data_IF_398713607139
#
_entry.id   IF_398713607139
#
_cell.length_a   1.000
_cell.length_b   1.000
_cell.length_c   1.000
_cell.angle_alpha   90.00
_cell.angle_beta   90.00
_cell.angle_gamma   90.00
#
_symmetry.space_group_name_H-M   'P 1'
#
loop_
_entity.id
_entity.type
_entity.pdbx_description
1 polymer ?
#
# COMPACT_ATOMS: atom_id res chain seq x y z
N UNK A 1 -8.76 -7.82 9.67
CA UNK A 1 -9.55 -7.28 8.28
C UNK A 1 -10.14 -6.68 9.46
N UNK A 2 -10.29 -5.20 9.89
CA UNK A 2 -11.13 -4.17 10.49
C UNK A 2 -12.72 -4.29 10.19
N UNK A 3 -13.06 -4.79 8.72
CA UNK A 3 -14.38 -4.00 8.28
C UNK A 3 -15.39 -5.31 8.76
N UNK A 4 -14.42 -6.72 8.86
CA UNK A 4 -15.22 -7.78 8.86
C UNK A 4 -15.04 -7.70 10.81
N UNK A 5 -14.96 -7.26 11.31
CA UNK A 5 -15.18 -6.69 13.07
C UNK A 5 -16.15 -5.44 13.78
N UNK A 6 -16.64 -5.43 11.68
CA UNK A 6 -17.57 -4.10 12.10
C UNK A 6 -17.40 -2.47 11.92
N UNK A 7 -16.09 -2.22 11.89
CA UNK A 7 -15.14 -0.95 12.08
C UNK A 7 -16.10 -0.07 10.57
N UNK A 8 -16.94 1.33 11.20
CA UNK A 8 -17.10 1.61 10.08
C UNK A 8 -16.28 3.00 9.37
N UNK A 9 -14.96 3.08 10.10
CA UNK A 9 -14.31 4.35 9.88
C UNK A 9 -12.53 3.31 10.17
N UNK A 10 -12.06 3.38 9.22
CA UNK A 10 -10.22 3.24 9.33
C UNK A 10 -9.67 4.30 9.41
N UNK A 11 -8.23 4.41 10.39
CA UNK A 11 -7.01 5.31 10.43
C UNK A 11 -6.18 4.94 10.76
N UNK A 12 -5.58 5.77 9.54
CA UNK A 12 -3.84 4.85 8.85
C UNK A 12 -3.21 6.20 9.42
N UNK A 13 -2.82 6.23 11.10
CA UNK A 13 -1.50 7.46 10.91
C UNK A 13 -0.34 6.50 9.71
N UNK A 14 -0.14 7.90 8.55
CA UNK A 14 1.16 7.55 8.17
C UNK A 14 2.85 8.48 8.03
N UNK A 15 3.75 7.96 8.22
CA UNK A 15 5.05 9.07 8.00
C UNK A 15 5.62 8.14 7.03
N UNK A 16 5.55 8.41 5.06
CA UNK A 16 6.54 7.68 4.31
C UNK A 16 7.09 9.15 4.03
N UNK A 17 8.33 8.97 3.68
CA UNK A 17 9.04 9.87 3.20
C UNK A 17 9.13 10.25 1.31
N UNK A 18 9.77 11.44 0.95
CA UNK A 18 9.92 11.36 -0.49
C UNK A 18 11.53 10.74 -0.85
N UNK A 19 11.79 9.80 0.17
CA UNK A 19 13.39 8.81 -0.23
C UNK A 19 13.45 7.96 1.14
N UNK A 20 13.67 6.69 0.50
CA UNK A 20 14.35 5.88 1.35
C UNK A 20 16.14 5.65 1.61
N UNK A 21 16.47 5.63 2.58
CA UNK A 21 18.03 5.43 2.54
C UNK A 21 18.48 3.58 2.48
N UNK A 22 18.34 3.73 1.15
CA UNK A 22 19.36 2.02 0.58
C UNK A 22 20.80 1.82 1.53
N UNK A 23 20.59 0.16 1.76
CA UNK A 23 21.81 -0.73 2.26
C UNK A 23 23.09 0.25 1.99
N UNK A 24 23.47 0.53 0.77
CA UNK A 24 24.47 1.12 0.25
C UNK A 24 24.65 2.89 0.83
N UNK A 25 23.52 3.50 1.95
CA UNK A 25 23.64 4.53 2.67
C UNK A 25 23.16 6.04 1.85
N UNK A 26 22.85 5.36 0.29
CA UNK A 26 22.75 6.75 -0.47
C UNK A 26 21.07 6.31 -0.29
N UNK A 27 20.32 8.06 -0.96
CA UNK A 27 19.21 7.65 -1.25
C UNK A 27 18.24 7.11 -2.45
N UNK A 28 16.93 6.90 -2.13
CA UNK A 28 16.34 6.06 -3.46
C UNK A 28 16.19 7.58 -4.49
N UNK A 29 16.26 7.35 -5.65
CA UNK A 29 15.92 8.52 -6.90
C UNK A 29 14.74 8.74 -6.81
N UNK A 30 13.33 7.79 -6.28
CA UNK A 30 12.12 7.86 -6.87
C UNK A 30 11.44 8.16 -5.17
N UNK A 31 10.27 8.43 -5.01
CA UNK A 31 9.64 8.54 -3.51
C UNK A 31 8.61 7.53 -3.50
N UNK A 32 8.55 7.25 -2.27
CA UNK A 32 7.71 5.45 -2.25
C UNK A 32 6.56 6.16 -2.94
N UNK A 33 5.58 5.54 -3.74
CA UNK A 33 4.56 5.47 -4.55
C UNK A 33 3.22 6.22 -3.49
N UNK A 34 2.25 7.03 -4.52
CA UNK A 34 1.04 7.80 -3.86
C UNK A 34 0.11 6.55 -3.69
N UNK A 35 0.04 5.53 -2.64
CA UNK A 35 -1.52 5.43 -2.73
C UNK A 35 -2.77 5.66 -2.19
N UNK A 36 -2.62 6.63 -1.93
CA UNK A 36 -3.65 7.73 -1.20
C UNK A 36 -4.63 7.39 -2.29
N UNK A 37 -4.73 7.79 -3.64
CA UNK A 37 -5.72 8.26 -4.66
C UNK A 37 -6.01 7.03 -5.57
N UNK A 38 -5.31 5.64 -5.31
CA UNK A 38 -5.02 4.47 -6.36
C UNK A 38 -5.98 3.59 -5.23
N UNK A 39 -4.95 3.16 -3.82
CA UNK A 39 -5.32 2.02 -3.26
C UNK A 39 -6.30 2.09 -2.30
N UNK A 40 -6.25 3.24 -1.48
CA UNK A 40 -6.97 3.37 -0.58
C UNK A 40 -8.78 3.62 -0.92
N UNK A 41 -9.07 3.95 -1.84
CA UNK A 41 -10.54 4.17 -2.68
C UNK A 41 -11.26 2.73 -2.72
N UNK A 42 -9.84 1.88 -3.26
CA UNK A 42 -10.48 0.56 -3.71
C UNK A 42 -10.61 -0.31 -2.26
N UNK A 43 -10.00 0.23 -1.64
CA UNK A 43 -10.28 -0.45 -0.53
C UNK A 43 -11.20 0.21 0.90
N UNK A 44 -11.54 1.46 0.75
CA UNK A 44 -12.94 1.77 0.89
C UNK A 44 -14.02 1.32 0.27
N UNK A 45 -13.84 1.38 -0.67
CA UNK A 45 -14.77 0.44 -1.78
C UNK A 45 -15.40 -0.88 -1.20
N UNK A 46 -14.87 -1.51 -1.25
CA UNK A 46 -14.60 -2.84 -1.38
C UNK A 46 -14.78 -3.49 0.27
N UNK A 47 -14.76 -2.79 0.98
CA UNK A 47 -15.31 -2.90 2.64
C UNK A 47 -16.49 -1.78 3.23
N UNK A 48 -16.98 -1.08 2.12
CA UNK A 48 -17.52 -0.14 2.34
C UNK A 48 -17.84 0.67 3.58
N UNK A 49 -16.09 1.01 3.74
CA UNK A 49 -15.92 1.99 5.06
C UNK A 49 -15.21 3.47 4.45
N UNK A 50 -15.27 4.66 5.49
CA UNK A 50 -14.55 5.18 5.26
C UNK A 50 -13.34 4.95 6.02
N UNK A 51 -11.68 5.81 4.98
CA UNK A 51 -10.83 5.79 5.27
C UNK A 51 -10.07 7.15 5.89
N UNK A 52 -9.73 7.49 6.87
CA UNK A 52 -8.79 8.68 7.23
C UNK A 52 -7.51 8.26 7.21
N UNK A 53 -6.52 8.95 5.86
CA UNK A 53 -5.56 8.58 6.04
C UNK A 53 -4.72 9.96 6.50
N UNK A 54 -3.89 9.97 7.61
CA UNK A 54 -3.53 10.89 7.87
C UNK A 54 -1.62 10.90 8.08
N UNK A 55 -1.19 12.03 7.12
CA UNK A 55 0.08 11.79 6.42
C UNK A 55 1.35 12.74 7.01
N UNK A 56 2.00 12.50 7.67
CA UNK A 56 2.56 13.50 8.10
C UNK A 56 3.62 14.50 6.83
N UNK A 57 4.01 15.85 7.09
CA UNK A 57 4.50 16.89 5.77
C UNK A 57 5.79 17.45 6.33
N UNK A 58 6.04 17.96 5.05
CA UNK A 58 7.33 18.90 5.53
C UNK A 58 8.71 18.23 5.84
N UNK A 59 9.64 19.03 6.17
CA UNK A 59 10.82 18.66 6.64
C UNK A 59 11.56 18.36 8.05
N UNK A 60 11.94 17.39 8.41
CA UNK A 60 12.78 16.69 9.68
C UNK A 60 14.02 16.69 9.79
N UNK A 61 14.53 16.72 10.60
CA UNK A 61 15.55 16.81 11.18
C UNK A 61 16.12 16.45 12.67
N UNK A 62 16.79 15.30 12.68
CA UNK A 62 17.14 14.65 14.33
C UNK A 62 18.53 14.42 14.08
N UNK A 63 19.47 14.64 14.95
CA UNK A 63 20.88 14.74 14.87
C UNK A 63 21.83 14.33 13.01
N UNK A 64 22.02 13.74 12.76
CA UNK A 64 22.65 13.21 11.61
C UNK A 64 21.31 12.91 10.52
N UNK A 65 20.13 12.71 10.74
CA UNK A 65 19.41 12.12 10.25
C UNK A 65 17.93 12.89 9.56
N UNK A 66 17.51 13.39 8.39
CA UNK A 66 16.89 14.00 7.91
C UNK A 66 15.61 13.60 7.05
N UNK A 67 14.55 13.71 7.50
CA UNK A 67 12.98 13.26 6.80
C UNK A 67 12.70 13.98 5.98
N UNK A 68 12.14 13.85 4.68
CA UNK A 68 10.78 14.91 4.25
C UNK A 68 9.17 14.00 3.55
N UNK A 69 8.12 14.41 4.55
CA UNK A 69 7.62 13.48 4.47
C UNK A 69 6.75 14.50 3.65
N UNK A 70 6.04 13.91 2.77
CA UNK A 70 4.96 14.02 1.22
C UNK A 70 4.05 14.95 1.77
N UNK A 71 3.03 14.93 2.76
CA UNK A 71 1.84 15.04 2.96
C UNK A 71 0.82 14.25 2.39
N UNK A 72 -0.54 14.73 2.05
CA UNK A 72 -1.37 13.74 0.73
C UNK A 72 -2.24 13.00 1.89
N UNK A 73 -2.54 13.72 3.22
CA UNK A 73 -3.79 13.36 4.03
C UNK A 73 -5.13 13.98 3.14
N UNK A 74 -5.49 12.59 3.13
CA UNK A 74 -7.24 12.24 2.51
C UNK A 74 -8.25 11.92 3.57
N UNK A 75 -9.15 12.03 3.20
CA UNK A 75 -10.63 11.16 3.73
C UNK A 75 -11.13 10.74 2.50
N UNK A 76 -11.36 9.28 2.85
CA UNK A 76 -12.02 8.47 1.26
C UNK A 76 -13.52 8.41 1.87
N UNK A 77 -14.77 8.21 1.23
CA UNK A 77 -15.90 8.05 1.34
C UNK A 77 -16.02 6.55 1.19
N UNK A 78 -17.13 5.85 1.53
CA UNK A 78 -17.33 4.20 1.04
C UNK A 78 -17.49 3.80 -0.13
N UNK A 79 -17.91 4.63 -1.17
CA UNK A 79 -17.73 4.45 -2.58
C UNK A 79 -16.29 4.88 -3.18
N UNK A 80 -15.47 5.10 -2.61
CA UNK A 80 -14.31 5.43 -3.07
C UNK A 80 -13.91 6.94 -3.55
N UNK A 81 -15.23 7.75 -3.15
CA UNK A 81 -15.13 9.27 -3.22
C UNK A 81 -13.70 9.91 -2.38
N UNK A 82 -13.19 10.90 -2.96
CA UNK A 82 -12.32 11.49 -2.42
C UNK A 82 -13.38 12.95 -1.77
N UNK A 83 -13.47 12.95 -0.03
CA UNK A 83 -14.49 13.66 0.10
C UNK A 83 -13.26 14.87 0.60
N UNK A 84 -12.16 14.78 1.09
CA UNK A 84 -11.23 16.30 0.90
C UNK A 84 -9.54 15.50 0.86
N UNK A 85 -8.92 16.24 0.61
CA UNK A 85 -7.79 15.96 0.35
C UNK A 85 -6.34 17.01 0.98
N UNK A 86 -5.64 16.90 1.57
CA UNK A 86 -4.27 18.42 1.73
C UNK A 86 -3.36 18.08 0.46
N UNK A 87 -3.27 19.30 0.04
CA UNK A 87 -2.16 19.45 -0.76
C UNK A 87 -0.27 18.48 -0.20
N UNK A 88 0.82 18.97 -1.22
CA UNK A 88 1.84 18.45 -0.88
C UNK A 88 2.21 18.89 0.36
N UNK A 89 3.33 18.32 0.90
CA UNK A 89 3.96 18.91 2.28
C UNK A 89 3.21 20.39 2.79
N UNK A 90 2.03 20.15 3.06
CA UNK A 90 1.21 21.17 3.28
C UNK A 90 0.66 21.34 4.82
N UNK A 91 1.12 21.56 5.91
CA UNK A 91 0.60 21.39 7.18
C UNK A 91 -1.28 21.95 7.50
N UNK A 92 -1.76 20.92 7.23
CA UNK A 92 -3.31 21.13 6.73
C UNK A 92 -4.29 20.16 7.89
N UNK A 93 -5.11 21.03 7.94
CA UNK A 93 -6.39 20.75 9.11
C UNK A 93 -7.30 20.17 7.94
N UNK A 94 -7.82 18.98 8.09
CA UNK A 94 -9.03 18.49 6.93
C UNK A 94 -10.18 17.68 8.14
N UNK A 95 -11.49 18.41 7.67
CA UNK A 95 -12.11 18.11 8.36
C UNK A 95 -13.49 17.49 7.32
N UNK A 96 -14.52 16.34 7.63
CA UNK A 96 -15.26 15.82 7.21
C UNK A 96 -16.23 15.33 7.59
N UNK A 97 -17.24 15.25 7.59
CA UNK A 97 -18.94 14.81 8.13
C UNK A 97 -18.71 12.70 7.23
N UNK A 98 -18.30 11.94 8.26
CA UNK A 98 -18.39 11.05 8.11
C UNK A 98 -19.46 9.71 8.29
N UNK A 99 -20.60 9.90 8.32
CA UNK A 99 -21.90 9.49 8.71
C UNK A 99 -22.35 7.76 8.07
N UNK A 100 -22.08 7.12 8.98
CA UNK A 100 -22.37 5.62 8.27
C UNK A 100 -23.59 5.42 7.57
N UNK A 101 -24.58 5.72 7.47
CA UNK A 101 -26.19 5.52 7.33
C UNK A 101 -26.26 6.49 6.09
N UNK A 102 -25.34 7.18 5.38
CA UNK A 102 -25.74 7.75 4.44
C UNK A 102 -25.13 7.43 2.67
N UNK A 103 -24.66 6.71 3.10
CA UNK A 103 -23.70 5.83 1.59
C UNK A 103 -25.25 4.80 1.21
N UNK A 104 -25.22 4.88 0.05
CA UNK A 104 -25.84 3.22 -0.73
C UNK A 104 -25.40 1.96 -0.98
N UNK A 105 -26.19 0.76 -1.21
CA UNK A 105 -25.42 0.15 -1.71
C UNK A 105 -24.55 0.01 -2.32
N UNK A 106 -23.30 -0.79 -2.44
CA UNK A 106 -22.01 -0.95 -3.92
C UNK A 106 -22.08 -2.16 -4.53
N UNK A 107 -23.55 -2.72 -4.26
CA UNK A 107 -23.75 -3.97 -5.38
C UNK A 107 -25.62 -3.47 -5.90
N UNK A 108 -25.98 -3.88 -7.15
CA UNK A 108 -27.28 -3.52 -7.62
C UNK A 108 -28.17 -4.70 -6.62
N UNK A 109 -27.63 -5.56 -6.61
CA UNK A 109 -28.48 -6.26 -5.85
C UNK A 109 -28.78 -6.02 -4.36
N UNK A 110 -30.62 -6.34 -3.97
CA UNK A 110 -30.64 -5.76 -2.55
C UNK A 110 -30.14 -6.80 -1.60
N UNK A 111 -30.03 -6.57 -0.42
CA UNK A 111 -29.15 -7.35 0.45
C UNK A 111 -27.79 -8.16 -0.22
N UNK A 112 -27.16 -7.80 -0.95
CA UNK A 112 -25.65 -8.19 -1.49
C UNK A 112 -24.59 -7.31 -1.26
N UNK A 113 -23.55 -7.49 -0.92
CA UNK A 113 -22.06 -6.26 -0.50
C UNK A 113 -21.00 -7.61 -0.87
N UNK A 114 -20.08 -6.34 -1.35
CA UNK A 114 -19.04 -7.42 -1.39
C UNK A 114 -18.19 -7.64 -0.43
N UNK A 115 -18.82 -7.91 1.25
CA UNK A 115 -18.12 -8.48 2.30
C UNK A 115 -19.03 -9.75 2.45
N UNK A 116 -20.97 -9.74 2.42
CA UNK A 116 -21.59 -10.87 2.01
C UNK A 116 -21.23 -11.58 1.28
N UNK A 117 -20.32 -11.12 -0.53
CA UNK A 117 -20.26 -12.46 -1.33
C UNK A 117 -18.78 -12.76 -1.46
N UNK A 118 -17.80 -12.51 -0.66
CA UNK A 118 -16.69 -12.64 -0.17
C UNK A 118 -17.07 -14.49 -0.60
N UNK A 119 -15.54 -15.12 -0.76
CA UNK A 119 -15.34 -16.34 -0.92
C UNK A 119 -14.30 -16.80 -0.12
N UNK A 120 -14.42 -17.43 1.09
CA UNK A 120 -13.46 -17.19 2.25
C UNK A 120 -12.40 -18.68 1.86
N UNK A 121 -13.29 -19.91 1.44
CA UNK A 121 -12.77 -21.48 0.79
C UNK A 121 -11.31 -20.52 0.48
N UNK A 122 -11.82 -19.82 -0.86
CA UNK A 122 -10.56 -19.80 -1.96
C UNK A 122 -9.39 -18.99 -1.05
N UNK A 123 -9.60 -18.56 -0.15
CA UNK A 123 -8.62 -16.73 -0.11
C UNK A 123 -7.29 -17.76 1.01
N UNK A 124 -7.53 -19.45 1.08
CA UNK A 124 -6.36 -19.98 1.22
C UNK A 124 -4.96 -20.14 0.86
N UNK A 125 -5.33 -19.44 -0.41
CA UNK A 125 -3.92 -19.44 -1.72
C UNK A 125 -3.13 -18.15 -1.34
N UNK A 126 -3.64 -17.01 -0.10
CA UNK A 126 -3.22 -15.72 0.04
C UNK A 126 -2.65 -16.02 1.60
N UNK A 127 -2.72 -17.16 1.87
CA UNK A 127 -2.17 -17.43 3.59
C UNK A 127 -1.01 -18.39 3.08
N UNK A 128 -0.70 -18.78 2.36
CA UNK A 128 0.20 -19.77 2.16
C UNK A 128 1.73 -19.54 2.78
N UNK A 129 2.90 -20.00 3.04
CA UNK A 129 4.38 -19.45 2.98
C UNK A 129 4.53 -19.44 2.02
N UNK A 130 4.46 -20.00 1.05
CA UNK A 130 5.28 -20.17 -0.77
C UNK A 130 4.54 -20.05 -1.88
N UNK A 131 4.36 -18.90 -2.13
CA UNK A 131 3.88 -18.53 -3.61
C UNK A 131 4.88 -18.74 -4.70
N UNK A 132 4.95 -19.46 -5.68
CA UNK A 132 5.73 -19.63 -7.06
C UNK A 132 4.82 -18.53 -8.29
N UNK A 133 5.11 -17.40 -7.91
CA UNK A 133 4.34 -15.97 -8.83
C UNK A 133 5.33 -15.74 -9.60
N UNK A 134 6.20 -15.28 -9.16
CA UNK A 134 7.64 -15.41 -10.25
C UNK A 134 8.77 -16.67 -10.22
N UNK A 135 8.95 -17.17 -11.42
CA UNK A 135 9.69 -18.45 -11.57
C UNK A 135 10.98 -18.27 -10.82
N UNK A 136 11.22 -19.14 -9.25
CA UNK A 136 11.91 -18.92 -8.43
C UNK A 136 10.94 -18.80 -6.96
N UNK A 137 9.79 -18.42 -6.85
CA UNK A 137 8.94 -18.25 -5.93
C UNK A 137 8.90 -16.97 -4.82
N UNK A 138 8.58 -17.05 -4.03
CA UNK A 138 8.72 -16.39 -2.38
C UNK A 138 8.69 -17.34 -1.59
N UNK A 139 9.30 -16.89 -0.52
CA UNK A 139 9.35 -17.86 1.16
C UNK A 139 9.36 -16.08 1.67
N UNK A 140 7.96 -16.80 2.55
CA UNK A 140 7.32 -15.68 3.49
C UNK A 140 8.89 -15.41 5.02
N UNK A 141 9.37 -14.96 5.44
CA UNK A 141 9.95 -14.98 6.48
C UNK A 141 9.60 -15.71 7.46
N UNK A 142 10.63 -16.50 7.91
CA UNK A 142 10.05 -17.74 9.57
C UNK A 142 10.36 -16.67 10.75
N UNK A 143 10.06 -16.28 12.08
CA UNK A 143 10.12 -15.70 12.85
C UNK A 143 9.72 -16.48 14.55
N UNK A 144 11.06 -16.92 14.84
CA UNK A 144 10.96 -16.90 16.21
C UNK A 144 11.35 -16.18 17.25
N UNK A 145 10.18 -16.22 18.70
CA UNK A 145 10.49 -14.90 19.10
C UNK A 145 10.97 -13.55 19.06
N UNK A 146 10.64 -13.55 17.81
CA UNK A 146 10.51 -12.27 17.22
C UNK A 146 11.52 -11.93 16.67
N UNK A 147 12.32 -12.94 16.10
CA UNK A 147 13.95 -13.02 15.65
C UNK A 147 13.46 -13.53 14.36
N UNK A 148 13.97 -12.73 13.11
CA UNK A 148 13.72 -13.74 11.56
C UNK A 148 14.68 -14.51 12.08
N UNK A 149 14.64 -16.13 11.50
CA UNK A 149 15.75 -17.30 11.28
C UNK A 149 16.09 -17.77 10.20
N UNK A 150 14.85 -17.14 9.15
CA UNK A 150 14.89 -17.81 7.38
C UNK A 150 16.38 -16.79 6.93
N UNK A 151 17.74 -17.35 6.97
CA UNK A 151 18.67 -16.66 6.61
C UNK A 151 18.68 -17.19 5.18
N UNK A 152 17.94 -17.24 4.09
CA UNK A 152 18.78 -17.64 2.57
C UNK A 152 18.55 -16.74 1.48
N UNK A 153 19.60 -16.10 0.98
CA UNK A 153 20.28 -14.71 0.17
C UNK A 153 19.05 -14.46 -0.94
N UNK A 154 18.09 -13.91 -0.74
CA UNK A 154 17.43 -13.39 -2.12
C UNK A 154 18.28 -12.70 -2.92
N UNK A 155 18.43 -13.35 -4.20
CA UNK A 155 19.22 -12.72 -5.13
C UNK A 155 18.56 -11.02 -5.49
N UNK A 156 19.03 -9.85 -5.39
CA UNK A 156 18.63 -9.01 -5.92
C UNK A 156 17.76 -9.26 -7.19
N UNK A 157 16.63 -8.92 -7.80
CA UNK A 157 15.97 -9.03 -8.56
C UNK A 157 16.52 -7.59 -9.69
N UNK A 158 17.22 -7.12 -9.30
CA UNK A 158 17.94 -5.93 -10.24
C UNK A 158 19.28 -6.36 -10.82
N UNK A 159 19.57 -7.78 -10.87
CA UNK A 159 20.63 -7.96 -11.50
C UNK A 159 20.52 -8.56 -12.82
N UNK A 160 19.00 -8.85 -13.12
CA UNK A 160 18.33 -9.32 -14.16
C UNK A 160 17.88 -8.70 -15.39
N UNK A 161 18.52 -7.50 -15.05
CA UNK A 161 17.88 -5.53 -16.12
C UNK A 161 19.12 -5.63 -17.05
N UNK A 162 20.24 -5.98 -16.46
CA UNK A 162 21.57 -5.54 -17.43
C UNK A 162 22.16 -6.95 -17.97
N UNK A 163 21.92 -8.38 -17.78
CA UNK A 163 22.58 -9.01 -18.60
C UNK A 163 22.53 -9.40 -20.19
N UNK A 164 21.42 -8.32 -20.63
CA UNK A 164 20.77 -8.66 -22.10
C UNK A 164 21.32 -7.50 -22.99
N UNK A 165 22.14 -7.21 -23.08
CA UNK A 165 22.90 -6.71 -24.57
C UNK A 165 24.59 -6.62 -24.61
N UNK A 166 24.51 -7.41 -25.38
CA UNK A 166 26.04 -8.14 -25.91
C UNK A 166 25.72 -9.45 -26.80
N UNK A 167 24.70 -9.41 -27.94
CA UNK A 167 24.47 -10.14 -28.52
C UNK A 167 24.03 -9.85 -30.05
N UNK A 168 25.22 -9.68 -31.12
CA UNK A 168 24.99 -9.27 -32.42
C UNK A 168 24.71 -10.44 -33.09
N UNK A 169 23.33 -9.94 -33.86
CA UNK A 169 22.50 -10.89 -34.99
C UNK A 169 22.32 -9.93 -36.13
N UNK A 170 23.23 -9.92 -37.04
CA UNK A 170 22.53 -9.43 -38.61
C UNK A 170 21.56 -10.18 -38.75
N UNK A 171 20.62 -9.63 -39.69
CA UNK A 171 19.45 -9.88 -40.28
C UNK A 171 20.29 -9.70 -41.92
N UNK A 172 20.02 -11.28 -42.73
CA UNK A 172 20.08 -11.28 -44.08
C UNK A 172 18.88 -10.53 -44.92
N UNK A 173 19.02 -10.52 -45.92
CA UNK A 173 18.46 -9.36 -46.71
C UNK A 173 17.01 -9.53 -47.03
#
# INVERSE_FOLDING_TARGET
MLALKGAKLIVGPTAADCYYTLPNGNRSAVPYPDISTLVLPAFAYTNNVFYAYSYRAGYEKRDSNQWHYRGNSIIIGPHGDIIVQANHQQDTLLIADCIPGYYGMTHPAVNHSYLKDRRPSMYKQITVPEADFIKGGWKYPIYKNGKEISIVSQTPVHQLLHSKKNGQNSFPP
#
